data_IF_827535952558
#
_entry.id   IF_827535952558
#
_cell.length_a   1.000
_cell.length_b   1.000
_cell.length_c   1.000
_cell.angle_alpha   90.00
_cell.angle_beta   90.00
_cell.angle_gamma   90.00
#
_symmetry.space_group_name_H-M   'P 1'
#
loop_
_entity.id
_entity.type
_entity.pdbx_description
1 polymer ?
#
# COMPACT_ATOMS: atom_id res chain seq x y z
N UNK A 1 -3.67 26.12 3.54
CA UNK A 1 -2.39 26.33 2.74
C UNK A 1 -2.12 24.33 3.52
N UNK A 2 -1.53 24.07 1.90
CA UNK A 2 -0.74 22.83 2.21
C UNK A 2 0.22 22.76 3.29
N UNK A 3 0.16 21.67 3.98
CA UNK A 3 1.21 21.48 5.34
C UNK A 3 1.97 20.51 4.96
N UNK A 4 3.59 20.47 5.37
CA UNK A 4 4.18 19.49 5.08
C UNK A 4 5.25 19.14 6.58
N UNK A 5 5.87 17.90 7.10
CA UNK A 5 6.19 18.18 8.51
C UNK A 5 6.96 16.53 7.90
N UNK A 6 7.44 16.56 9.26
CA UNK A 6 8.57 14.90 8.95
C UNK A 6 7.90 14.24 10.10
N UNK A 7 8.26 12.94 9.99
CA UNK A 7 7.32 11.66 10.74
C UNK A 7 8.31 10.82 11.29
N UNK A 8 9.68 10.48 10.54
CA UNK A 8 10.76 9.56 11.04
C UNK A 8 12.13 10.50 10.53
N UNK A 9 13.37 10.82 11.59
CA UNK A 9 14.35 10.90 11.04
C UNK A 9 15.62 10.18 10.40
N UNK A 10 15.36 9.79 9.27
CA UNK A 10 16.00 8.42 8.19
C UNK A 10 15.72 9.26 6.83
N UNK A 11 16.72 9.28 6.10
CA UNK A 11 15.95 9.24 4.50
C UNK A 11 15.28 8.81 3.78
N UNK A 12 14.30 9.56 3.17
CA UNK A 12 13.68 8.29 2.36
C UNK A 12 14.18 7.71 1.08
N UNK A 13 13.75 6.40 0.25
CA UNK A 13 14.34 5.43 -0.62
C UNK A 13 13.83 5.24 -1.91
N UNK A 14 14.26 5.38 -3.12
CA UNK A 14 14.11 5.18 -4.17
C UNK A 14 12.61 4.68 -4.43
N UNK A 15 12.11 5.04 -5.14
CA UNK A 15 10.58 4.43 -5.85
C UNK A 15 11.12 3.70 -6.85
N UNK A 16 11.46 2.23 -6.47
CA UNK A 16 11.81 1.48 -7.80
C UNK A 16 10.89 0.64 -8.53
N UNK A 17 9.87 0.79 -8.74
CA UNK A 17 8.29 0.27 -8.82
C UNK A 17 8.32 0.52 -10.85
N UNK A 18 7.51 0.04 -11.42
CA UNK A 18 7.86 0.07 -12.71
C UNK A 18 6.82 1.35 -12.92
N UNK A 19 6.76 1.94 -14.29
CA UNK A 19 6.15 2.94 -14.85
C UNK A 19 5.25 2.50 -15.53
N UNK A 20 4.00 2.97 -15.82
CA UNK A 20 3.51 2.22 -16.99
C UNK A 20 3.22 3.10 -18.22
N UNK A 21 3.29 2.49 -19.64
CA UNK A 21 2.99 3.08 -20.73
C UNK A 21 2.07 3.38 -21.64
N UNK A 22 0.89 3.11 -21.29
CA UNK A 22 -0.18 2.80 -21.47
C UNK A 22 -1.56 2.94 -20.77
N UNK A 23 -2.97 3.24 -21.05
CA UNK A 23 -3.85 3.24 -20.04
C UNK A 23 -4.67 1.90 -20.14
N UNK A 24 -3.87 1.11 -21.20
CA UNK A 24 -4.27 -0.24 -20.93
C UNK A 24 -3.35 -1.26 -20.05
N UNK A 25 -1.75 -1.05 -20.04
CA UNK A 25 -1.43 -1.71 -18.86
C UNK A 25 -1.88 -1.12 -17.40
N UNK A 26 -2.46 0.06 -17.17
CA UNK A 26 -2.58 0.02 -16.27
C UNK A 26 -4.27 0.24 -16.23
N UNK A 27 -4.91 -0.54 -16.73
CA UNK A 27 -6.23 -0.95 -16.42
C UNK A 27 -5.63 -2.55 -16.15
N UNK A 28 -4.81 -3.38 -16.64
CA UNK A 28 -4.52 -4.29 -16.82
C UNK A 28 -3.79 -4.79 -15.17
N UNK A 29 -3.77 -3.99 -14.77
CA UNK A 29 -2.49 -3.83 -13.29
C UNK A 29 -3.70 -3.13 -12.23
N UNK A 30 -4.54 -2.43 -12.58
CA UNK A 30 -5.34 -2.06 -11.83
C UNK A 30 -6.71 -2.90 -11.51
N UNK A 31 -7.45 -3.14 -12.67
CA UNK A 31 -8.13 -4.49 -13.12
C UNK A 31 -8.18 -5.59 -13.77
N UNK A 32 -7.28 -6.34 -12.91
CA UNK A 32 -7.97 -7.32 -14.29
C UNK A 32 -8.79 -8.42 -14.61
N UNK A 33 -9.53 -8.15 -14.19
CA UNK A 33 -11.60 -8.75 -13.94
C UNK A 33 -11.87 -7.57 -15.64
N UNK A 34 -11.87 -6.22 -15.41
CA UNK A 34 -12.24 -5.12 -16.23
C UNK A 34 -11.32 -5.30 -17.61
N UNK A 35 -10.17 -5.16 -17.60
CA UNK A 35 -9.46 -5.50 -18.44
C UNK A 35 -9.58 -6.57 -19.61
N UNK A 36 -9.90 -7.67 -18.87
CA UNK A 36 -9.83 -8.76 -19.70
C UNK A 36 -11.26 -8.86 -20.25
N UNK A 37 -12.54 -7.60 -20.34
CA UNK A 37 -13.57 -7.61 -20.58
C UNK A 37 -13.72 -6.28 -21.75
N UNK A 38 -12.74 -5.78 -21.36
CA UNK A 38 -12.19 -4.63 -22.46
C UNK A 38 -11.82 -4.32 -23.35
N UNK A 39 -12.71 -4.64 -24.66
CA UNK A 39 -12.12 -4.53 -26.07
C UNK A 39 -11.31 -3.20 -26.58
N UNK A 40 -11.86 -1.77 -26.39
CA UNK A 40 -11.08 -0.53 -26.71
C UNK A 40 -11.62 0.24 -25.10
N UNK A 41 -10.49 1.34 -25.11
CA UNK A 41 -10.64 2.25 -24.06
C UNK A 41 -11.48 3.43 -25.25
N UNK A 42 -12.22 4.30 -24.81
CA UNK A 42 -13.25 5.12 -25.68
C UNK A 42 -12.76 6.76 -24.75
N UNK A 43 -12.96 6.73 -23.52
CA UNK A 43 -12.40 7.74 -22.77
C UNK A 43 -11.36 7.52 -21.82
N UNK A 44 -10.76 8.47 -21.31
CA UNK A 44 -9.85 8.58 -20.04
C UNK A 44 -9.26 9.63 -19.49
N UNK A 45 -9.01 9.90 -18.17
CA UNK A 45 -8.31 11.22 -17.81
C UNK A 45 -6.62 10.95 -17.61
N UNK A 46 -6.52 9.86 -18.21
CA UNK A 46 -4.74 9.01 -18.31
C UNK A 46 -4.75 9.40 -19.62
N UNK A 47 -4.14 10.69 -19.59
CA UNK A 47 -3.68 10.95 -21.70
C UNK A 47 -2.33 10.49 -21.62
N UNK A 48 -2.15 10.14 -22.82
CA UNK A 48 -0.68 9.52 -23.07
C UNK A 48 0.43 10.75 -22.55
N UNK A 49 0.03 12.11 -22.59
CA UNK A 49 1.19 13.11 -21.73
C UNK A 49 1.20 13.22 -20.72
N UNK A 50 0.36 12.27 -19.97
CA UNK A 50 0.13 12.53 -17.95
C UNK A 50 0.97 11.48 -18.06
N UNK A 51 0.93 9.93 -18.76
CA UNK A 51 1.93 9.23 -18.48
C UNK A 51 3.05 9.04 -18.81
N UNK A 52 3.52 9.84 -19.92
CA UNK A 52 5.04 9.74 -20.47
C UNK A 52 5.60 11.23 -19.44
N UNK A 53 5.00 12.29 -19.15
CA UNK A 53 5.19 13.11 -18.37
C UNK A 53 5.63 12.92 -16.91
N UNK A 54 4.95 11.96 -16.12
CA UNK A 54 5.04 11.42 -14.88
C UNK A 54 5.78 10.32 -14.74
N UNK A 55 5.80 9.53 -13.47
CA UNK A 55 6.37 8.36 -13.03
C UNK A 55 5.07 7.65 -12.52
N UNK A 56 4.32 6.87 -13.23
CA UNK A 56 3.24 6.56 -12.45
C UNK A 56 3.20 4.48 -12.98
N UNK A 57 3.24 4.34 -11.29
CA UNK A 57 3.07 2.35 -11.48
C UNK A 57 1.70 2.54 -11.37
N UNK A 58 1.49 1.42 -11.47
CA UNK A 58 -0.26 1.01 -11.36
C UNK A 58 -0.26 0.03 -9.61
N UNK A 59 -1.58 0.59 -9.51
CA UNK A 59 -2.02 0.03 -8.36
C UNK A 59 -3.46 -0.76 -8.35
N UNK A 60 -3.80 -1.86 -7.79
CA UNK A 60 -5.24 -1.87 -7.60
C UNK A 60 -6.15 -1.09 -6.36
N UNK A 61 -5.99 -0.98 -5.44
CA UNK A 61 -5.79 0.42 -4.32
C UNK A 61 -4.70 1.72 -4.33
N UNK A 62 -4.18 2.05 -5.08
CA UNK A 62 -3.82 3.42 -4.97
C UNK A 62 -3.45 4.56 -3.37
N UNK A 63 -4.47 4.15 -3.29
CA UNK A 63 -5.05 4.84 -1.72
C UNK A 63 -3.92 4.02 -0.46
N UNK A 64 -4.66 3.01 -0.29
CA UNK A 64 -3.93 2.33 0.19
C UNK A 64 -2.70 1.73 0.40
N UNK A 65 -2.09 1.17 -0.76
CA UNK A 65 -0.83 1.17 -1.36
C UNK A 65 0.24 2.18 -1.21
N UNK A 66 -0.24 3.23 -1.28
CA UNK A 66 0.96 5.06 -0.86
C UNK A 66 0.97 4.74 0.58
N UNK A 67 0.07 4.65 0.98
CA UNK A 67 0.46 4.43 2.84
C UNK A 67 1.12 3.50 3.56
N UNK A 68 0.54 2.36 2.83
CA UNK A 68 1.88 0.95 2.83
C UNK A 68 2.65 1.15 2.05
N UNK A 69 3.41 1.41 1.30
CA UNK A 69 5.04 1.64 0.73
C UNK A 69 5.40 2.58 1.46
N UNK A 70 4.94 3.52 1.89
CA UNK A 70 5.60 4.94 2.26
C UNK A 70 6.08 4.89 3.74
N UNK A 71 4.81 3.72 4.50
CA UNK A 71 5.40 3.23 5.88
C UNK A 71 6.43 2.49 5.73
N UNK A 72 6.26 1.11 5.24
CA UNK A 72 7.27 -0.16 4.93
C UNK A 72 8.32 0.06 4.09
N UNK A 73 8.54 0.94 2.98
CA UNK A 73 9.99 0.90 2.26
C UNK A 73 10.34 2.75 2.41
N UNK A 74 10.02 3.29 3.21
CA UNK A 74 10.36 4.95 3.46
C UNK A 74 10.22 5.78 2.50
N UNK A 75 8.74 5.50 1.85
CA UNK A 75 8.63 6.78 1.05
C UNK A 75 8.32 8.30 1.37
N UNK A 76 8.53 9.17 1.00
CA UNK A 76 7.62 10.55 1.29
C UNK A 76 6.25 10.58 1.19
N UNK A 77 5.13 10.69 1.56
CA UNK A 77 3.85 10.91 1.74
C UNK A 77 3.34 11.83 0.99
N UNK A 78 2.67 12.03 -0.15
CA UNK A 78 1.82 13.38 -0.11
C UNK A 78 0.23 12.44 -0.51
N UNK A 79 -0.70 13.58 -0.04
CA UNK A 79 -1.90 12.91 0.01
C UNK A 79 -3.03 13.99 -0.07
N UNK A 80 -4.42 14.11 -0.99
CA UNK A 80 -5.00 15.06 -1.05
C UNK A 80 -6.37 14.71 -0.38
N UNK A 81 -7.20 15.69 0.04
CA UNK A 81 -8.83 15.73 0.23
C UNK A 81 -9.08 14.80 -0.67
N UNK A 82 -9.36 14.71 -1.69
CA UNK A 82 -10.03 14.18 -2.77
C UNK A 82 -9.14 12.51 -2.61
N UNK A 83 -7.88 12.22 -2.28
CA UNK A 83 -8.12 10.61 -2.66
C UNK A 83 -8.11 9.91 -1.10
N UNK A 84 -8.13 10.47 -0.28
CA UNK A 84 -9.39 10.02 1.19
C UNK A 84 -10.88 9.99 1.06
N UNK A 85 -11.29 11.26 0.52
CA UNK A 85 -12.54 11.06 0.19
C UNK A 85 -13.24 10.17 -1.10
N UNK A 86 -12.28 10.01 -2.18
CA UNK A 86 -12.52 8.71 -2.76
C UNK A 86 -12.22 7.20 -2.01
N UNK A 87 -11.22 7.18 -1.56
CA UNK A 87 -11.38 5.89 -0.74
C UNK A 87 -12.66 5.38 0.13
N UNK A 88 -12.87 6.29 0.91
CA UNK A 88 -14.46 6.50 1.24
C UNK A 88 -15.06 6.14 0.37
N UNK A 89 -15.69 6.86 -1.01
CA UNK A 89 -16.33 6.42 -1.82
C UNK A 89 -16.48 5.00 -1.95
N UNK A 90 -15.70 4.72 -2.49
CA UNK A 90 -15.31 3.33 -2.90
C UNK A 90 -15.83 2.29 -1.69
N UNK A 91 -15.07 2.63 -0.40
CA UNK A 91 -15.66 1.63 0.59
C UNK A 91 -17.50 1.71 0.86
N UNK A 92 -17.77 3.03 0.87
CA UNK A 92 -19.38 3.00 0.73
C UNK A 92 -19.79 2.06 -0.88
N UNK A 93 -19.24 2.26 -1.50
CA UNK A 93 -19.99 1.37 -2.77
C UNK A 93 -20.35 -0.23 -2.91
N UNK A 94 -19.18 -0.25 -1.75
CA UNK A 94 -19.16 -2.17 -1.93
C UNK A 94 -20.40 -2.73 -0.61
N UNK A 95 -20.54 -1.59 0.30
CA UNK A 95 -21.61 -1.62 0.95
C UNK A 95 -22.91 -1.20 0.33
N UNK A 96 -23.19 0.01 -0.27
CA UNK A 96 -24.42 -0.43 -0.97
C UNK A 96 -24.85 -0.80 -1.79
N UNK A 97 -23.98 -1.25 -2.72
CA UNK A 97 -23.90 -2.56 -3.38
C UNK A 97 -24.77 -3.91 -2.90
N UNK A 98 -23.73 -4.41 -1.81
CA UNK A 98 -24.36 -5.49 -1.13
C UNK A 98 -25.31 -5.39 -0.36
N UNK A 99 -26.23 -3.79 -0.26
CA UNK A 99 -27.45 -3.92 1.21
C UNK A 99 -28.35 -2.84 0.18
N UNK A 100 -28.51 -3.38 -1.70
CA UNK A 100 -28.63 -2.63 -2.32
C UNK A 100 -30.48 -2.36 -2.42
N UNK A 101 -31.13 -3.75 -1.78
CA UNK A 101 -32.40 -3.92 -1.21
C UNK A 101 -32.83 -2.77 -0.26
N UNK A 102 -32.38 -3.19 0.77
CA UNK A 102 -32.78 -2.78 2.36
C UNK A 102 -32.50 -0.78 2.33
N UNK A 103 -31.85 -0.47 1.46
CA UNK A 103 -31.41 1.50 1.33
C UNK A 103 -32.16 1.62 0.10
N UNK A 104 -32.69 0.38 -0.47
CA UNK A 104 -33.91 1.27 -1.59
C UNK A 104 -34.15 2.31 -1.30
N UNK A 105 -35.51 2.23 -0.23
CA UNK A 105 -36.15 3.45 0.43
C UNK A 105 -35.43 4.61 0.32
N UNK A 106 -34.46 4.38 0.48
CA UNK A 106 -33.17 6.03 0.78
C UNK A 106 -32.78 6.70 -0.17
N UNK A 107 -32.65 5.85 -1.93
CA UNK A 107 -32.39 5.92 -2.76
C UNK A 107 -33.30 5.63 -4.14
N UNK A 108 -34.00 5.07 -4.06
CA UNK A 108 -34.60 4.30 -5.72
C UNK A 108 -35.94 3.57 -5.44
N UNK A 109 -36.74 3.19 -6.22
CA UNK A 109 -37.96 2.08 -5.82
C UNK A 109 -38.27 1.23 -6.71
N UNK A 110 -37.17 0.45 -7.36
CA UNK A 110 -37.46 -1.25 -7.94
C UNK A 110 -36.51 -2.39 -7.63
N UNK A 111 -36.73 -3.09 -7.89
CA UNK A 111 -35.90 -4.48 -7.15
C UNK A 111 -35.01 -5.19 -8.21
N UNK A 112 -33.57 -5.82 -7.45
CA UNK A 112 -32.89 -7.24 -7.58
C UNK A 112 -30.79 -7.29 -7.44
N UNK A 113 -29.87 -7.48 -7.43
CA UNK A 113 -30.17 -9.56 -7.64
C UNK A 113 -28.79 -10.28 -6.76
N UNK A 114 -28.03 -11.12 -7.14
CA UNK A 114 -26.99 -11.92 -6.48
C UNK A 114 -25.86 -12.96 -7.00
N UNK A 115 -25.13 -13.40 -6.18
CA UNK A 115 -23.76 -13.69 -6.88
C UNK A 115 -23.11 -14.72 -6.64
N UNK A 116 -21.46 -14.73 -6.13
CA UNK A 116 -20.47 -15.72 -6.82
C UNK A 116 -19.24 -16.19 -5.29
N UNK A 117 -18.51 -17.02 -5.91
CA UNK A 117 -16.81 -16.97 -5.35
C UNK A 117 -15.66 -17.44 -5.64
N UNK A 118 -14.31 -17.33 -5.09
CA UNK A 118 -13.09 -17.28 -5.42
C UNK A 118 -12.15 -17.80 -5.00
N UNK A 119 -10.40 -17.94 -5.67
CA UNK A 119 -8.91 -17.90 -4.32
C UNK A 119 -7.96 -17.52 -6.17
N UNK A 120 -6.72 -17.74 -5.51
CA UNK A 120 -5.64 -17.21 -4.70
C UNK A 120 -3.86 -16.98 -5.80
N UNK A 121 -3.14 -16.41 -5.57
CA UNK A 121 -1.85 -15.99 -4.06
C UNK A 121 -0.11 -15.89 -4.42
N UNK A 122 0.36 -15.22 -3.98
CA UNK A 122 2.10 -14.77 -3.90
C UNK A 122 2.70 -13.84 -4.92
N UNK A 123 3.92 -13.77 -4.68
CA UNK A 123 5.63 -13.68 -4.15
C UNK A 123 6.69 -13.16 -4.65
N UNK A 124 8.04 -12.92 -3.84
CA UNK A 124 8.94 -12.00 -4.34
C UNK A 124 10.55 -12.21 -3.49
N UNK A 125 11.60 -11.37 -4.13
CA UNK A 125 12.60 -11.53 -3.35
C UNK A 125 13.81 -10.23 -3.06
N UNK A 126 14.25 -10.25 -2.90
CA UNK A 126 15.71 -9.16 -2.15
C UNK A 126 15.58 -8.35 -0.83
N UNK A 127 16.74 -8.24 -0.39
CA UNK A 127 17.10 -6.91 0.76
C UNK A 127 18.77 -6.85 1.10
N UNK A 128 19.25 -5.76 1.42
CA UNK A 128 21.01 -5.91 1.71
C UNK A 128 21.11 -5.82 3.70
N UNK A 129 21.88 -6.59 3.70
CA UNK A 129 22.34 -6.66 5.49
C UNK A 129 23.13 -5.95 5.97
N UNK A 130 24.08 -5.36 5.14
CA UNK A 130 24.87 -4.63 5.56
C UNK A 130 24.70 -3.43 6.77
N UNK A 131 23.77 -2.60 6.27
CA UNK A 131 23.74 -1.15 6.61
C UNK A 131 22.62 -1.86 8.40
N UNK A 132 22.22 -2.89 8.29
CA UNK A 132 22.07 -2.75 9.81
C UNK A 132 22.40 -3.04 10.63
N UNK A 133 23.41 -3.82 10.45
CA UNK A 133 24.89 -4.23 11.85
C UNK A 133 25.21 -2.84 12.19
N UNK A 134 25.63 -1.79 11.73
CA UNK A 134 26.48 -0.82 12.27
C UNK A 134 25.52 -0.35 13.18
N UNK A 135 24.06 0.08 13.11
CA UNK A 135 22.88 0.82 13.48
C UNK A 135 22.79 0.21 14.85
N UNK A 136 23.08 -1.19 14.98
CA UNK A 136 22.50 -1.82 16.48
C UNK A 136 23.89 -1.93 17.23
N UNK A 137 25.34 -1.72 16.91
CA UNK A 137 26.24 -1.08 17.65
C UNK A 137 26.53 0.29 18.40
N UNK A 138 25.87 0.89 17.44
CA UNK A 138 25.31 2.45 18.04
C UNK A 138 24.01 2.15 18.99
N UNK A 139 23.53 1.15 19.41
CA UNK A 139 22.53 0.97 20.26
C UNK A 139 23.49 0.51 21.35
N UNK A 140 24.10 -0.33 21.58
CA UNK A 140 24.90 -1.04 22.24
C UNK A 140 25.84 -0.27 23.60
N UNK A 141 26.35 0.65 22.40
CA UNK A 141 27.26 2.23 22.85
C UNK A 141 26.54 2.80 23.71
N UNK A 142 25.13 3.19 23.55
CA UNK A 142 24.29 3.89 24.49
C UNK A 142 23.71 3.46 25.73
N UNK A 143 24.29 2.11 25.79
CA UNK A 143 23.65 1.37 27.02
C UNK A 143 24.74 0.58 27.83
N UNK A 144 25.64 0.73 27.28
CA UNK A 144 26.96 0.45 28.21
C UNK A 144 27.15 1.39 29.54
N UNK A 145 27.73 0.87 30.56
CA UNK A 145 28.04 2.45 31.23
C UNK A 145 29.08 3.33 31.44
N UNK A 146 30.12 3.33 30.34
CA UNK A 146 31.10 3.91 29.78
C UNK A 146 30.71 4.04 28.16
N UNK A 147 30.14 5.11 27.71
CA UNK A 147 29.26 6.27 26.70
C UNK A 147 30.75 6.02 25.76
N UNK A 148 31.87 6.38 26.05
CA UNK A 148 32.97 6.44 25.36
C UNK A 148 34.11 5.55 24.59
N UNK A 149 33.38 3.99 25.10
CA UNK A 149 33.48 2.73 24.64
C UNK A 149 32.97 2.46 23.26
N UNK A 150 31.79 3.08 22.88
CA UNK A 150 31.72 2.89 21.27
C UNK A 150 32.40 3.28 20.54
N UNK A 151 32.86 4.47 20.68
CA UNK A 151 33.76 5.43 19.61
C UNK A 151 35.29 4.50 20.02
N UNK A 152 35.95 4.20 21.08
CA UNK A 152 36.88 3.52 21.49
C UNK A 152 37.09 2.05 20.46
N UNK A 153 35.72 1.39 20.09
CA UNK A 153 35.56 0.02 19.47
C UNK A 153 35.56 0.41 17.97
N UNK A 154 34.70 1.54 17.21
CA UNK A 154 35.00 2.19 16.27
C UNK A 154 36.07 2.34 15.48
N UNK A 155 36.77 1.70 14.43
CA UNK A 155 38.06 1.76 13.54
C UNK A 155 38.10 3.25 12.95
N UNK A 156 38.95 4.31 13.24
CA UNK A 156 39.15 5.27 12.58
C UNK A 156 40.51 5.94 11.94
N UNK A 157 41.09 4.42 11.65
CA UNK A 157 42.49 4.79 10.69
C UNK A 157 42.24 5.49 9.43
N UNK A 158 43.62 5.82 8.88
CA UNK A 158 43.65 6.21 7.40
C UNK A 158 43.05 5.28 6.75
N UNK A 159 43.10 3.70 6.63
CA UNK A 159 42.99 2.80 5.79
C UNK A 159 41.50 2.11 5.95
N UNK A 160 40.57 2.87 7.12
CA UNK A 160 39.24 2.33 7.07
C UNK A 160 38.20 2.35 6.23
N UNK A 161 37.89 1.30 5.69
CA UNK A 161 36.50 1.35 4.63
C UNK A 161 35.18 1.37 5.58
N UNK A 162 34.13 1.00 4.71
CA UNK A 162 32.98 0.99 5.33
C UNK A 162 32.98 -0.12 5.89
N UNK A 163 33.26 -1.27 5.04
CA UNK A 163 33.45 -2.60 5.37
C UNK A 163 33.81 -2.91 6.72
N UNK A 164 34.69 -2.47 6.74
CA UNK A 164 35.28 -2.43 8.44
C UNK A 164 34.50 -2.10 9.47
N UNK A 165 33.95 -0.97 8.93
CA UNK A 165 32.83 -0.35 10.41
C UNK A 165 31.85 -1.22 10.61
N UNK A 166 31.39 -1.80 9.03
CA UNK A 166 30.54 -2.85 9.45
C UNK A 166 31.18 -4.11 10.40
N UNK A 167 32.76 -4.63 9.92
CA UNK A 167 33.08 -5.77 10.85
C UNK A 167 32.99 -5.66 12.31
N UNK A 168 33.61 -4.34 12.55
CA UNK A 168 33.68 -3.87 13.86
C UNK A 168 32.60 -3.62 14.85
N UNK A 169 31.33 -3.32 14.21
CA UNK A 169 30.26 -3.07 14.33
C UNK A 169 29.69 -4.27 14.61
N UNK A 170 29.55 -5.82 13.98
CA UNK A 170 29.38 -7.16 14.15
C UNK A 170 30.04 -7.87 15.08
N UNK A 171 31.45 -7.50 15.70
CA UNK A 171 32.64 -7.55 16.34
C UNK A 171 32.07 -7.72 18.23
N UNK A 172 31.40 -5.74 17.80
CA UNK A 172 31.50 -5.27 19.21
C UNK A 172 30.20 -6.06 19.74
N UNK A 173 29.07 -6.24 18.98
CA UNK A 173 27.62 -7.08 19.03
C UNK A 173 28.10 -8.41 19.73
N UNK A 174 28.68 -9.35 19.10
CA UNK A 174 29.78 -9.98 19.32
C UNK A 174 29.74 -10.28 21.11
N UNK A 175 30.87 -9.26 20.76
CA UNK A 175 31.30 -9.45 22.49
C UNK A 175 30.38 -9.20 23.39
N UNK A 176 29.09 -8.22 23.13
CA UNK A 176 28.34 -7.95 24.24
C UNK A 176 27.07 -8.90 24.45
N UNK A 177 26.94 -9.98 23.19
CA UNK A 177 25.98 -10.83 23.38
C UNK A 177 25.23 -11.51 24.82
N UNK A 178 26.12 -11.98 25.41
CA UNK A 178 26.08 -11.82 26.77
C UNK A 178 25.05 -11.05 28.21
N UNK A 179 24.58 -9.53 27.80
CA UNK A 179 24.47 -8.68 28.03
C UNK A 179 22.82 -8.12 27.29
N UNK A 180 22.86 -7.95 26.19
CA UNK A 180 22.21 -7.88 25.21
C UNK A 180 21.44 -8.94 24.06
N UNK A 181 20.19 -9.20 24.05
CA UNK A 181 19.68 -9.82 22.91
C UNK A 181 19.49 -8.68 21.07
N UNK A 182 19.78 -9.48 20.32
CA UNK A 182 19.47 -8.61 19.36
C UNK A 182 18.61 -9.49 17.93
N UNK A 183 17.66 -8.42 17.80
CA UNK A 183 16.43 -8.89 16.84
C UNK A 183 15.99 -8.07 16.13
N UNK A 184 16.93 -8.20 14.69
CA UNK A 184 16.78 -7.09 13.98
C UNK A 184 15.15 -7.32 12.89
N UNK A 185 14.39 -6.17 14.03
CA UNK A 185 13.27 -5.71 12.94
C UNK A 185 13.87 -4.75 11.40
N UNK A 186 13.32 -4.81 10.60
CA UNK A 186 13.00 -4.01 9.35
C UNK A 186 12.56 -2.52 10.11
N UNK A 187 13.03 -1.45 9.77
CA UNK A 187 12.52 -0.44 10.61
C UNK A 187 11.35 0.20 9.50
N UNK A 188 10.28 0.49 9.69
CA UNK A 188 8.96 1.09 9.12
C UNK A 188 9.27 2.48 9.77
N UNK A 189 8.39 3.34 8.95
CA UNK A 189 8.32 4.43 9.17
C UNK A 189 8.40 5.33 7.62
N UNK A 190 7.10 6.75 8.00
CA UNK A 190 7.38 7.70 6.78
C UNK A 190 8.13 8.67 7.01
N UNK A 191 9.13 9.12 6.41
CA UNK A 191 10.19 10.31 6.66
C UNK A 191 9.56 11.42 6.65
N UNK A 192 8.36 11.92 5.63
CA UNK A 192 7.88 13.02 5.78
C UNK A 192 6.46 12.92 5.04
N UNK A 193 5.48 13.60 5.55
CA UNK A 193 4.04 13.51 5.17
C UNK A 193 3.47 15.16 4.69
N UNK A 194 2.58 14.79 3.49
CA UNK A 194 2.36 16.67 2.79
C UNK A 194 0.69 16.24 2.30
N UNK A 195 0.03 17.11 3.49
CA UNK A 195 -1.54 17.11 3.29
C UNK A 195 -1.50 18.20 2.50
N UNK A 196 -2.00 18.18 0.96
CA UNK A 196 -2.62 19.35 0.20
C UNK A 196 -3.95 19.53 0.57
N UNK A 197 -4.27 20.55 -0.27
CA UNK A 197 -5.80 21.17 0.15
C UNK A 197 -5.81 22.38 1.53
N UNK A 198 -6.45 22.84 1.64
CA UNK A 198 -6.32 23.24 2.92
C UNK A 198 -7.73 23.14 3.91
N UNK A 199 -7.31 23.33 5.24
CA UNK A 199 -7.64 22.64 6.67
C UNK A 199 -9.10 22.45 6.36
N UNK A 200 -9.99 23.85 5.91
CA UNK A 200 -11.61 23.65 5.64
C UNK A 200 -12.03 22.68 4.52
N UNK A 201 -10.70 21.80 3.80
CA UNK A 201 -11.39 20.74 2.97
C UNK A 201 -11.75 19.36 3.67
N UNK A 202 -10.56 19.00 4.75
CA UNK A 202 -10.28 18.21 5.96
C UNK A 202 -11.70 18.48 6.92
N UNK A 203 -11.90 19.02 7.26
CA UNK A 203 -13.26 19.62 8.10
C UNK A 203 -14.47 19.54 7.34
N UNK A 204 -14.22 19.63 6.19
CA UNK A 204 -15.92 19.56 5.57
C UNK A 204 -15.69 17.80 5.29
N UNK A 205 -14.45 17.58 5.06
CA UNK A 205 -14.47 15.76 4.89
C UNK A 205 -15.60 14.85 6.13
N UNK A 206 -14.85 15.37 7.63
CA UNK A 206 -15.12 15.19 8.73
C UNK A 206 -16.71 14.94 8.90
N UNK A 207 -16.92 16.74 8.23
CA UNK A 207 -18.44 17.09 8.79
C UNK A 207 -19.50 16.31 7.43
N UNK A 208 -18.83 15.42 6.42
CA UNK A 208 -19.42 14.73 5.27
C UNK A 208 -20.06 13.54 5.88
N UNK A 209 -19.25 12.91 6.96
CA UNK A 209 -19.59 11.63 7.97
C UNK A 209 -21.00 11.32 8.59
N UNK A 210 -21.47 13.09 8.75
CA UNK A 210 -22.55 12.43 9.89
C UNK A 210 -23.67 12.15 9.02
N UNK A 211 -23.49 11.93 7.65
CA UNK A 211 -24.75 11.13 6.60
C UNK A 211 -24.42 9.55 7.00
N UNK A 212 -23.31 9.31 7.30
CA UNK A 212 -23.01 7.88 6.80
C UNK A 212 -23.72 7.24 8.15
N UNK A 213 -23.88 7.52 9.37
CA UNK A 213 -24.74 7.36 10.67
C UNK A 213 -25.85 7.30 10.21
N UNK A 214 -26.66 7.53 9.20
CA UNK A 214 -28.07 7.99 8.76
C UNK A 214 -28.29 6.36 7.88
N UNK A 215 -27.47 5.62 7.53
CA UNK A 215 -27.58 4.93 6.80
C UNK A 215 -27.28 3.07 7.37
N UNK A 216 -27.12 3.04 8.48
CA UNK A 216 -27.33 2.17 9.24
C UNK A 216 -26.34 1.70 10.53
N UNK A 217 -25.94 1.03 10.61
CA UNK A 217 -25.20 0.59 12.02
C UNK A 217 -23.98 0.04 11.58
N UNK A 218 -23.37 -0.77 10.42
CA UNK A 218 -22.53 -0.60 9.39
C UNK A 218 -21.77 0.75 9.05
N UNK A 219 -22.46 1.86 8.58
CA UNK A 219 -21.67 3.26 7.80
C UNK A 219 -21.64 4.10 8.87
N UNK A 220 -22.02 3.48 10.04
CA UNK A 220 -22.41 4.44 11.82
C UNK A 220 -20.76 3.85 12.38
N UNK A 221 -20.56 2.50 12.51
CA UNK A 221 -19.43 2.09 12.87
C UNK A 221 -17.90 2.16 11.97
N UNK A 222 -18.28 2.50 10.50
CA UNK A 222 -17.10 3.09 9.77
C UNK A 222 -16.91 4.39 9.90
N UNK A 223 -17.84 5.26 9.72
CA UNK A 223 -17.75 6.71 10.31
C UNK A 223 -17.06 6.23 11.41
N UNK A 224 -17.33 5.81 12.85
CA UNK A 224 -16.73 5.90 14.36
C UNK A 224 -14.99 5.78 13.57
N UNK A 225 -14.73 4.80 12.64
CA UNK A 225 -13.45 4.64 12.33
C UNK A 225 -12.44 5.53 11.86
N UNK A 226 -13.31 6.55 11.02
CA UNK A 226 -12.93 7.63 9.82
C UNK A 226 -12.60 8.80 10.86
N UNK A 227 -13.55 9.14 11.61
CA UNK A 227 -13.90 10.44 12.89
C UNK A 227 -12.40 10.66 13.33
N UNK A 228 -11.30 9.67 13.88
CA UNK A 228 -10.36 10.26 14.68
C UNK A 228 -9.39 10.34 13.79
N UNK A 229 -9.43 9.19 12.70
CA UNK A 229 -8.38 9.54 11.46
C UNK A 229 -8.08 10.90 10.77
N UNK A 230 -9.42 11.61 10.89
CA UNK A 230 -9.65 12.62 10.26
C UNK A 230 -9.48 13.67 10.80
N UNK A 231 -9.80 13.70 12.84
CA UNK A 231 -9.57 14.37 13.51
C UNK A 231 -7.52 14.86 13.41
N UNK A 232 -6.83 13.78 13.79
CA UNK A 232 -4.83 13.94 13.56
C UNK A 232 -4.49 14.20 12.03
N UNK A 233 -5.59 14.45 11.45
CA UNK A 233 -5.31 14.77 9.93
C UNK A 233 -5.59 15.98 10.05
N UNK A 234 -6.32 16.62 10.71
CA UNK A 234 -6.91 17.84 10.91
C UNK A 234 -5.67 18.77 11.87
N UNK A 235 -5.91 17.86 12.91
CA UNK A 235 -4.50 18.22 14.03
C UNK A 235 -3.17 18.04 13.15
N UNK A 236 -2.43 17.97 11.94
CA UNK A 236 -1.33 17.69 11.35
C UNK A 236 -1.06 19.15 10.66
N UNK A 237 -2.35 20.17 10.64
CA UNK A 237 -2.72 21.58 10.12
C UNK A 237 -2.10 22.16 11.07
N UNK A 238 -2.79 21.68 12.39
CA UNK A 238 -2.97 23.01 13.32
C UNK A 238 -1.50 23.05 14.61
N UNK A 239 -1.01 21.80 14.47
CA UNK A 239 -0.02 21.14 15.26
C UNK A 239 0.97 20.72 14.78
N UNK A 240 1.94 20.65 13.82
CA UNK A 240 2.23 19.50 12.82
C UNK A 240 3.52 18.71 13.72
N UNK A 241 4.30 19.60 14.86
CA UNK A 241 5.14 19.29 15.65
C UNK A 241 4.67 18.57 16.95
N UNK A 242 3.47 18.34 16.71
CA UNK A 242 2.79 17.73 18.30
C UNK A 242 3.17 16.29 17.92
N UNK A 243 3.78 15.55 19.37
CA UNK A 243 4.19 13.76 19.39
C UNK A 243 2.61 13.34 18.92
N UNK A 244 1.45 13.92 19.10
CA UNK A 244 0.57 12.67 18.83
C UNK A 244 0.22 13.32 17.21
N UNK A 245 0.91 13.92 16.32
CA UNK A 245 0.86 13.74 15.00
C UNK A 245 1.74 12.93 14.33
N UNK A 246 2.88 12.60 14.96
CA UNK A 246 3.66 11.78 14.83
C UNK A 246 3.89 10.24 15.25
N UNK A 247 3.03 10.45 16.56
CA UNK A 247 2.57 8.77 16.87
C UNK A 247 1.26 8.39 15.76
N UNK A 248 0.48 8.80 15.22
CA UNK A 248 -0.39 8.79 14.57
C UNK A 248 0.28 8.22 13.36
N UNK A 249 0.73 9.38 12.29
CA UNK A 249 1.38 8.51 11.55
C UNK A 249 2.17 7.89 11.41
N UNK A 250 2.97 7.21 12.67
CA UNK A 250 4.23 6.17 12.66
C UNK A 250 3.01 4.86 12.73
N UNK A 251 1.41 4.93 13.00
CA UNK A 251 0.46 3.95 12.79
C UNK A 251 -0.30 3.93 11.66
N UNK A 252 0.29 4.53 10.55
CA UNK A 252 -0.88 4.02 9.69
C UNK A 252 -0.80 2.59 8.60
N UNK A 253 0.27 2.06 8.88
CA UNK A 253 0.02 0.78 8.60
C UNK A 253 1.18 0.03 8.95
N UNK A 254 1.13 -1.54 9.42
CA UNK A 254 1.96 -2.41 9.94
C UNK A 254 2.31 -3.62 9.13
N UNK A 255 3.05 -4.25 8.55
CA UNK A 255 3.08 -5.93 8.32
C UNK A 255 3.46 -6.68 9.09
N UNK A 256 2.43 -7.32 9.70
CA UNK A 256 2.61 -8.57 10.49
C UNK A 256 2.51 -10.24 9.80
N UNK A 257 4.12 -10.57 9.56
CA UNK A 257 4.20 -11.69 9.22
C UNK A 257 3.50 -12.87 10.00
N UNK A 258 2.67 -13.72 9.12
CA UNK A 258 1.92 -15.08 10.82
C UNK A 258 2.62 -16.31 9.81
N UNK A 259 3.99 -16.21 10.21
CA UNK A 259 4.49 -17.42 9.37
C UNK A 259 4.40 -18.09 8.24
N UNK A 260 4.78 -19.16 7.64
CA UNK A 260 4.54 -19.23 6.29
C UNK A 260 3.16 -19.85 5.48
N UNK A 261 2.63 -18.56 5.18
CA UNK A 261 1.34 -18.27 4.01
C UNK A 261 0.53 -16.89 4.40
N UNK A 262 0.69 -16.36 4.96
CA UNK A 262 -0.45 -15.04 5.27
C UNK A 262 -0.13 -13.80 5.91
N UNK A 263 0.69 -12.88 5.23
CA UNK A 263 1.01 -11.45 5.77
C UNK A 263 -0.34 -10.19 6.25
N UNK A 264 -0.26 -9.89 6.91
CA UNK A 264 -1.18 -8.83 7.64
C UNK A 264 -1.25 -7.49 7.80
N UNK A 265 -1.77 -6.82 6.84
CA UNK A 265 -2.04 -5.21 7.49
C UNK A 265 -2.47 -4.83 8.53
N UNK A 266 -2.04 -4.47 9.68
CA UNK A 266 -3.06 -3.46 10.53
C UNK A 266 -2.10 -2.31 10.27
N UNK A 267 -2.85 -0.96 11.60
CA UNK A 267 -2.61 0.11 11.24
C UNK A 267 -4.04 0.77 10.95
N UNK A 268 -4.24 2.26 11.23
CA UNK A 268 -5.12 3.10 10.89
C UNK A 268 -6.14 3.14 8.88
N UNK A 269 -4.99 2.96 8.78
CA UNK A 269 -5.57 2.70 7.07
C UNK A 269 -6.17 1.45 6.51
N UNK A 270 -6.16 0.56 7.23
CA UNK A 270 -6.86 -0.48 7.72
C UNK A 270 -8.43 -0.59 7.47
N UNK A 271 -8.93 0.63 8.15
CA UNK A 271 -10.43 1.55 7.76
C UNK A 271 -10.49 1.42 6.12
N UNK A 272 -10.23 2.11 5.67
CA UNK A 272 -10.31 2.09 4.09
C UNK A 272 -10.73 0.52 3.42
N UNK A 273 -10.77 -0.61 4.05
CA UNK A 273 -10.55 -1.62 3.89
C UNK A 273 -11.92 -2.28 4.72
N UNK A 274 -12.78 -1.40 5.28
CA UNK A 274 -13.52 -2.30 6.18
C UNK A 274 -14.57 -3.42 5.33
N UNK A 275 -15.46 -2.54 4.50
CA UNK A 275 -16.09 -3.93 3.75
C UNK A 275 -14.84 -4.45 2.82
N UNK A 276 -15.41 -5.92 2.43
CA UNK A 276 -14.82 -6.84 1.51
C UNK A 276 -15.41 -5.95 -0.15
N UNK A 277 -15.03 -6.61 -1.21
CA UNK A 277 -15.58 -6.65 -2.40
C UNK A 277 -17.28 -6.74 -2.57
N UNK A 278 -17.40 -7.59 -1.90
CA UNK A 278 -18.77 -8.42 -1.62
C UNK A 278 -20.05 -7.72 -0.68
N UNK A 279 -19.21 -6.61 -0.16
CA UNK A 279 -19.63 -5.47 0.67
C UNK A 279 -20.37 -6.08 1.91
N UNK A 280 -19.32 -6.87 2.73
CA UNK A 280 -19.18 -7.77 4.03
C UNK A 280 -17.80 -6.96 4.97
N UNK A 281 -18.64 -6.75 6.43
CA UNK A 281 -17.99 -6.24 7.29
C UNK A 281 -16.55 -6.64 7.59
N UNK A 282 -15.41 -6.46 7.39
CA UNK A 282 -13.88 -7.34 8.53
C UNK A 282 -14.10 -7.26 9.72
N UNK A 283 -13.82 -7.74 10.71
CA UNK A 283 -14.13 -7.85 12.23
C UNK A 283 -12.79 -6.74 12.40
N UNK A 284 -13.26 -6.32 13.87
CA UNK A 284 -12.15 -5.37 13.90
C UNK A 284 -11.72 -6.33 15.65
N UNK A 285 -10.62 -5.94 15.60
CA UNK A 285 -9.17 -6.59 16.34
C UNK A 285 -8.64 -5.57 17.36
N UNK A 286 -9.05 -5.78 18.75
CA UNK A 286 -8.77 -5.28 20.26
C UNK A 286 -7.59 -4.76 20.32
N UNK A 287 -5.89 -4.89 19.21
CA UNK A 287 -4.97 -4.87 19.23
C UNK A 287 -4.73 -3.33 18.66
N UNK A 288 -5.22 -3.19 17.60
CA UNK A 288 -4.75 -2.09 16.64
C UNK A 288 -6.23 -0.91 17.13
N UNK A 289 -5.63 0.09 18.20
CA UNK A 289 -6.19 0.93 18.53
C UNK A 289 -5.86 2.57 18.49
N UNK A 290 -6.48 3.12 18.17
CA UNK A 290 -6.64 4.84 17.81
C UNK A 290 -7.61 5.70 18.51
N UNK A 291 -7.25 6.26 19.41
CA UNK A 291 -8.07 7.32 20.39
C UNK A 291 -9.39 6.31 20.83
N UNK A 292 -9.09 4.95 21.04
CA UNK A 292 -10.32 3.93 21.70
C UNK A 292 -10.84 3.17 20.77
N UNK A 293 -10.85 3.78 19.20
CA UNK A 293 -11.39 2.82 18.77
C UNK A 293 -10.78 1.94 17.97
N UNK A 294 -11.20 0.79 17.40
CA UNK A 294 -10.07 -0.72 17.14
C UNK A 294 -11.07 -0.66 15.65
N UNK A 295 -9.60 -1.26 15.14
CA UNK A 295 -9.29 -1.03 13.17
C UNK A 295 -9.41 -2.83 13.15
N UNK A 296 -9.79 -2.79 11.74
CA UNK A 296 -9.71 -4.70 10.95
C UNK A 296 -8.23 -4.96 11.08
N UNK A 297 -8.21 -6.31 10.68
CA UNK A 297 -6.99 -6.76 10.51
C UNK A 297 -7.08 -6.99 8.99
N UNK A 298 -6.16 -6.67 8.08
CA UNK A 298 -6.50 -7.20 6.46
C UNK A 298 -5.49 -8.13 5.47
N UNK A 299 -5.77 -9.00 5.57
CA UNK A 299 -4.90 -10.05 4.88
C UNK A 299 -4.36 -9.24 2.99
N UNK A 300 -3.43 -9.27 3.12
CA UNK A 300 -2.68 -8.84 2.36
C UNK A 300 -3.22 -8.97 0.60
N UNK A 301 -3.59 -10.02 0.47
CA UNK A 301 -4.47 -10.60 -1.05
C UNK A 301 -6.26 -10.26 -0.88
N UNK A 302 -6.15 -9.80 0.12
CA UNK A 302 -8.05 -9.27 0.44
C UNK A 302 -7.93 -7.88 0.48
N UNK A 303 -6.89 -7.05 0.08
CA UNK A 303 -7.17 -5.73 -0.02
C UNK A 303 -8.19 -5.35 -1.05
N UNK A 304 -9.00 -4.60 -1.40
CA UNK A 304 -10.35 -4.51 -1.67
C UNK A 304 -9.52 -3.53 -2.88
N UNK A 305 -10.54 -3.57 -4.21
CA UNK A 305 -9.78 -2.67 -4.96
C UNK A 305 -10.38 -0.92 -4.68
N UNK A 306 -9.24 -0.08 -5.11
CA UNK A 306 -9.05 1.34 -4.88
C UNK A 306 -10.37 1.83 -6.12
N UNK A 307 -11.29 1.28 -6.84
CA UNK A 307 -12.13 1.73 -7.77
C UNK A 307 -13.55 1.28 -7.88
N UNK A 308 -14.13 2.11 -7.84
CA UNK A 308 -16.02 1.44 -8.22
C UNK A 308 -15.91 1.62 -9.98
N UNK A 309 -16.66 0.76 -10.52
CA UNK A 309 -17.03 0.46 -12.16
C UNK A 309 -18.67 0.39 -12.12
N UNK A 310 -19.10 1.10 -13.20
CA UNK A 310 -20.82 0.95 -13.56
C UNK A 310 -20.62 0.88 -15.23
N UNK A 311 -21.61 0.14 -15.10
CA UNK A 311 -22.19 -0.18 -16.52
C UNK A 311 -22.73 0.78 -17.37
N UNK A 312 -22.38 1.64 -18.88
CA UNK A 312 -22.97 2.32 -19.50
C UNK A 312 -23.04 2.31 -20.91
N UNK A 313 -24.92 2.53 -21.11
CA UNK A 313 -24.95 2.27 -22.22
C UNK A 313 -24.71 3.67 -23.26
N UNK A 314 -24.09 3.89 -24.58
CA UNK A 314 -23.41 4.82 -25.24
C UNK A 314 -24.35 4.58 -26.66
N UNK A 315 -25.01 5.70 -27.05
CA UNK A 315 -25.66 5.90 -28.09
C UNK A 315 -25.41 6.56 -29.11
N UNK A 316 -24.43 6.26 -30.40
CA UNK A 316 -23.87 6.75 -31.59
C UNK A 316 -24.21 6.75 -32.21
N UNK A 317 -25.28 7.57 -32.69
CA UNK A 317 -26.18 7.94 -33.38
C UNK A 317 -27.17 6.66 -34.80
N UNK A 318 -27.39 5.73 -33.11
CA UNK A 318 -28.26 5.13 -33.21
C UNK A 318 -27.46 3.50 -33.12
N UNK A 319 -26.35 3.76 -32.98
CA UNK A 319 -25.67 2.58 -32.51
C UNK A 319 -25.94 2.17 -31.41
N UNK A 320 -25.47 1.00 -30.31
CA UNK A 320 -26.08 1.10 -28.74
C UNK A 320 -24.93 0.44 -28.58
N UNK A 321 -23.89 1.13 -28.23
CA UNK A 321 -22.08 0.45 -27.57
C UNK A 321 -22.93 0.35 -26.55
N UNK A 322 -22.27 -0.95 -25.83
CA UNK A 322 -22.01 -1.72 -24.53
C UNK A 322 -20.67 -1.16 -23.57
N UNK A 323 -20.48 -0.45 -22.78
CA UNK A 323 -19.43 0.00 -22.12
C UNK A 323 -19.65 0.29 -20.81
N UNK A 324 -18.58 0.27 -19.96
CA UNK A 324 -18.17 0.25 -18.90
C UNK A 324 -17.57 1.15 -18.52
N UNK A 325 -17.50 2.42 -17.29
CA UNK A 325 -17.01 3.33 -16.35
C UNK A 325 -16.27 2.76 -15.22
N UNK A 326 -15.29 3.38 -15.29
CA UNK A 326 -14.26 2.74 -13.99
C UNK A 326 -13.83 4.18 -13.34
N UNK A 327 -13.74 4.61 -11.97
CA UNK A 327 -13.07 5.83 -11.23
C UNK A 327 -12.81 5.30 -9.69
N UNK A 328 -11.82 5.82 -9.57
CA UNK A 328 -11.06 5.78 -8.13
C UNK A 328 -9.54 5.81 -8.58
N UNK A 329 -9.00 4.74 -7.67
CA UNK A 329 -6.93 5.26 -7.42
C UNK A 329 -6.84 3.74 -7.74
N UNK A 330 -6.24 4.06 -8.94
CA UNK A 330 -5.57 3.70 -10.36
C UNK A 330 -4.05 3.33 -10.22
N UNK A 331 -3.52 4.19 -9.34
CA UNK A 331 -1.84 3.78 -8.96
C UNK A 331 -1.55 4.12 -8.00
N UNK A 332 -0.22 5.02 -8.25
CA UNK A 332 0.49 5.12 -7.55
C UNK A 332 1.63 6.56 -8.30
N UNK A 333 1.74 7.52 -7.93
CA UNK A 333 2.83 8.46 -8.95
C UNK A 333 3.92 9.08 -7.71
N UNK A 334 4.97 8.69 -8.44
CA UNK A 334 5.70 9.28 -7.76
C UNK A 334 6.67 10.18 -8.66
N UNK A 335 7.95 11.10 -7.61
CA UNK A 335 8.53 12.41 -7.89
C UNK A 335 9.52 12.85 -6.91
N UNK A 336 10.27 13.23 -7.37
CA UNK A 336 11.18 14.05 -6.64
C UNK A 336 11.02 14.84 -5.62
N UNK A 337 11.46 14.37 -4.35
CA UNK A 337 11.21 15.63 -3.25
C UNK A 337 13.00 16.25 -2.94
N UNK A 338 13.13 17.21 -3.27
CA UNK A 338 14.41 17.49 -2.25
C UNK A 338 14.27 18.08 -0.75
N UNK A 339 15.33 17.26 -0.51
CA UNK A 339 14.90 18.03 1.26
C UNK A 339 16.04 19.19 1.62
N UNK A 340 15.26 20.42 1.83
CA UNK A 340 15.84 21.64 2.04
C UNK A 340 16.79 21.38 3.24
N UNK A 341 17.08 20.72 3.40
CA UNK A 341 18.84 20.84 4.91
C UNK A 341 19.22 22.42 4.76
N UNK A 342 18.32 23.57 4.54
CA UNK A 342 18.78 24.82 4.79
C UNK A 342 18.40 25.26 6.83
N UNK A 343 19.45 24.95 7.70
CA UNK A 343 19.31 25.42 8.91
C UNK A 343 19.16 27.16 8.51
N UNK A 344 18.43 27.76 9.63
CA UNK A 344 18.22 29.12 9.66
C UNK A 344 19.47 30.09 10.36
N UNK A 345 20.40 30.01 9.16
CA UNK A 345 21.04 31.08 9.06
C UNK A 345 20.85 32.51 8.76
N UNK A 346 20.27 33.50 9.29
CA UNK A 346 20.14 34.87 9.31
C UNK A 346 21.48 35.20 8.08
N UNK A 347 21.19 35.62 7.11
CA UNK A 347 22.18 36.03 5.72
C UNK A 347 20.80 37.12 5.02
N UNK A 348 21.72 38.40 5.12
CA UNK A 348 21.55 39.31 4.50
C UNK A 348 20.95 39.46 3.06
N UNK A 349 20.38 40.41 2.60
CA UNK A 349 19.83 40.96 1.31
C UNK A 349 20.66 40.88 0.00
N UNK A 350 22.30 40.98 0.48
CA UNK A 350 23.28 40.83 -0.46
C UNK A 350 23.35 39.72 -1.06
N UNK A 351 23.39 38.37 -0.36
CA UNK A 351 23.36 37.08 -1.63
C UNK A 351 22.09 36.64 -2.24
N UNK A 352 20.80 37.24 -1.80
CA UNK A 352 19.96 37.32 -2.85
C UNK A 352 20.23 38.01 -4.39
N UNK A 353 21.62 39.39 -4.54
CA UNK A 353 21.56 39.63 -5.43
C UNK A 353 22.58 38.78 -6.15
N UNK A 354 23.90 38.11 -5.33
CA UNK A 354 24.62 37.01 -6.26
C UNK A 354 24.22 35.64 -6.79
N UNK A 355 22.91 35.16 -6.17
CA UNK A 355 22.17 34.14 -6.90
C UNK A 355 21.25 34.77 -7.98
N UNK A 356 20.92 35.86 -7.96
CA UNK A 356 20.53 36.35 -9.32
C UNK A 356 21.63 37.07 -10.28
N UNK A 357 22.83 37.11 -10.06
CA UNK A 357 23.76 37.06 -11.01
C UNK A 357 24.34 36.39 -11.69
N UNK A 358 24.86 34.47 -10.56
CA UNK A 358 24.96 34.03 -11.14
C UNK A 358 23.92 33.35 -12.28
N UNK A 359 22.82 33.49 -11.87
CA UNK A 359 22.07 33.10 -12.94
C UNK A 359 21.59 33.91 -14.19
N UNK A 360 22.09 34.55 -14.20
CA UNK A 360 22.28 35.89 -15.49
C UNK A 360 23.39 35.44 -16.07
N UNK A 361 24.64 34.63 -15.74
CA UNK A 361 25.76 34.61 -16.30
C UNK A 361 25.83 33.32 -16.78
N UNK A 362 24.94 32.36 -16.58
CA UNK A 362 25.04 30.87 -16.93
C UNK A 362 23.99 30.84 -18.27
N UNK A 363 23.27 31.88 -18.31
CA UNK A 363 22.44 31.92 -19.46
C UNK A 363 22.98 32.30 -21.53
N UNK A 364 24.60 32.09 -21.53
CA UNK A 364 25.09 32.06 -22.88
C UNK A 364 26.03 31.04 -22.68
N UNK A 365 25.92 29.90 -22.42
CA UNK A 365 27.07 29.03 -22.77
C UNK A 365 26.30 27.29 -22.46
N UNK A 366 25.46 26.96 -23.81
CA UNK A 366 25.43 25.90 -23.93
C UNK A 366 26.66 25.06 -24.30
N UNK A 367 26.62 23.63 -24.17
CA UNK A 367 27.49 22.97 -23.99
C UNK A 367 27.46 21.33 -23.59
N UNK A 368 26.62 20.35 -24.61
CA UNK A 368 26.08 19.11 -23.94
C UNK A 368 26.74 18.10 -23.66
N UNK A 369 26.95 18.38 -22.21
CA UNK A 369 27.42 17.23 -21.31
C UNK A 369 26.66 16.74 -20.72
N UNK A 370 26.11 15.51 -21.04
CA UNK A 370 25.04 14.81 -20.61
C UNK A 370 24.94 14.15 -18.73
N UNK A 371 25.27 14.87 -17.71
CA UNK A 371 25.23 14.46 -16.43
C UNK A 371 23.72 13.98 -15.81
N UNK A 372 23.38 12.80 -16.67
CA UNK A 372 21.97 12.18 -16.10
C UNK A 372 22.28 12.18 -14.68
N UNK A 373 21.90 12.77 -13.43
CA UNK A 373 21.65 12.78 -12.27
C UNK A 373 20.42 12.44 -12.10
N UNK A 374 19.92 11.33 -12.44
CA UNK A 374 18.64 10.18 -12.17
C UNK A 374 18.11 11.07 -10.69
N UNK A 375 16.96 11.80 -10.83
CA UNK A 375 16.33 12.84 -10.14
C UNK A 375 16.06 11.40 -8.75
N UNK A 376 16.54 11.08 -7.92
CA UNK A 376 15.78 9.96 -6.90
C UNK A 376 14.10 9.95 -6.73
N UNK A 377 13.23 9.35 -7.31
CA UNK A 377 11.98 9.52 -7.23
C UNK A 377 11.53 8.65 -5.52
N UNK A 378 11.56 9.63 -4.78
CA UNK A 378 11.57 9.74 -3.07
C UNK A 378 10.14 9.79 -2.57
N UNK A 379 9.40 10.67 -3.23
CA UNK A 379 8.37 10.87 -3.02
C UNK A 379 7.39 10.26 -3.58
N UNK A 380 5.82 9.72 -2.90
CA UNK A 380 5.05 9.07 -3.73
C UNK A 380 3.28 9.72 -3.39
N UNK A 381 1.97 9.64 -4.20
CA UNK A 381 0.73 10.13 -4.20
C UNK A 381 -0.11 9.55 -4.74
N UNK A 382 -1.46 9.26 -3.95
CA UNK A 382 -2.44 8.22 -5.02
C UNK A 382 -2.74 8.75 -6.27
N UNK A 383 -2.81 7.90 -7.39
CA UNK A 383 -3.30 8.61 -8.62
C UNK A 383 -5.03 8.09 -8.54
N UNK A 384 -5.78 9.16 -8.34
CA UNK A 384 -6.94 8.83 -8.25
C UNK A 384 -7.34 9.42 -9.74
N UNK A 385 -8.32 9.13 -10.81
CA UNK A 385 -8.34 9.41 -12.09
C UNK A 385 -9.91 8.21 -12.48
N UNK A 386 -10.15 8.06 -13.89
CA UNK A 386 -11.51 7.46 -14.61
C UNK A 386 -10.57 6.91 -15.81
N UNK A 387 -11.95 6.02 -16.32
CA UNK A 387 -11.34 5.44 -17.79
C UNK A 387 -12.80 5.00 -18.21
N UNK A 388 -13.45 5.14 -19.82
CA UNK A 388 -14.57 4.35 -20.06
C UNK A 388 -14.33 3.34 -21.49
N UNK A 389 -14.69 2.26 -20.78
CA UNK A 389 -14.46 1.20 -22.26
C UNK A 389 -15.14 0.51 -22.67
N UNK A 390 -15.09 0.26 -24.31
CA UNK A 390 -16.20 -0.89 -24.73
C UNK A 390 -15.61 -2.12 -24.40
N UNK A 391 -17.02 -2.54 -23.82
CA UNK A 391 -17.42 -3.95 -22.62
C UNK A 391 -17.81 -5.36 -23.80
N UNK A 392 -17.12 -6.20 -23.85
CA UNK A 392 -17.18 -7.34 -24.04
C UNK A 392 -18.82 -7.55 -24.11
N UNK A 393 -19.03 -8.05 -25.33
CA UNK A 393 -20.90 -8.57 -25.35
C UNK A 393 -21.50 -9.36 -24.51
N UNK A 394 -22.47 -8.87 -24.22
CA UNK A 394 -23.53 -9.73 -23.41
C UNK A 394 -23.45 -10.77 -23.64
N UNK A 395 -23.80 -11.68 -24.52
CA UNK A 395 -23.69 -12.87 -24.82
C UNK A 395 -22.61 -14.08 -24.82
N UNK A 396 -21.47 -13.00 -24.96
CA UNK A 396 -20.29 -13.45 -24.66
C UNK A 396 -19.68 -13.69 -23.01
N UNK A 397 -20.33 -12.78 -22.53
CA UNK A 397 -19.95 -12.51 -21.21
C UNK A 397 -20.75 -13.66 -20.04
N UNK A 398 -22.39 -14.26 -20.96
CA UNK A 398 -22.98 -15.28 -20.39
C UNK A 398 -22.56 -16.68 -20.57
N UNK A 399 -21.77 -16.86 -21.73
CA UNK A 399 -21.25 -18.10 -22.75
C UNK A 399 -20.14 -18.20 -22.01
N UNK A 400 -19.46 -17.28 -21.58
CA UNK A 400 -18.20 -17.15 -20.55
C UNK A 400 -18.05 -17.44 -18.90
N UNK A 401 -19.43 -17.16 -18.35
CA UNK A 401 -19.70 -17.37 -17.01
C UNK A 401 -20.90 -18.93 -17.17
N UNK A 402 -21.38 -19.64 -18.16
CA UNK A 402 -21.70 -20.77 -18.53
C UNK A 402 -20.73 -21.99 -18.71
N UNK A 403 -19.49 -21.56 -19.37
CA UNK A 403 -18.25 -22.43 -19.31
C UNK A 403 -17.64 -22.46 -17.64
N UNK A 404 -17.25 -21.21 -17.24
CA UNK A 404 -17.21 -21.40 -15.62
C UNK A 404 -17.65 -21.77 -14.51
N UNK A 405 -19.01 -21.79 -15.03
CA UNK A 405 -20.25 -22.43 -14.04
C UNK A 405 -19.95 -24.22 -14.41
N UNK A 406 -19.80 -24.85 -15.86
CA UNK A 406 -19.59 -26.23 -16.13
C UNK A 406 -18.34 -26.57 -15.43
N UNK A 407 -17.14 -26.03 -15.43
CA UNK A 407 -15.95 -26.09 -14.95
C UNK A 407 -15.91 -26.08 -13.42
N UNK A 408 -16.54 -25.32 -12.97
CA UNK A 408 -16.35 -25.75 -11.31
C UNK A 408 -17.62 -26.80 -10.51
N UNK A 409 -18.38 -27.25 -11.66
CA UNK A 409 -19.43 -28.14 -11.63
C UNK A 409 -18.87 -29.61 -11.97
N UNK A 410 -18.08 -29.61 -12.67
CA UNK A 410 -16.72 -30.49 -12.86
C UNK A 410 -15.92 -31.32 -11.70
N UNK A 411 -15.45 -29.72 -12.08
CA UNK A 411 -14.25 -30.08 -10.68
C UNK A 411 -14.97 -30.39 -8.94
N UNK A 412 -16.01 -29.90 -8.84
CA UNK A 412 -16.69 -30.41 -7.52
C UNK A 412 -17.37 -32.13 -7.48
N UNK A 413 -17.19 -32.53 -8.68
CA UNK A 413 -17.64 -34.00 -9.18
C UNK A 413 -16.11 -34.74 -8.74
N UNK A 414 -15.26 -34.00 -9.54
CA UNK A 414 -13.42 -34.64 -9.15
C UNK A 414 -13.23 -34.99 -8.07
N UNK A 415 -13.46 -33.45 -6.82
CA UNK A 415 -13.00 -33.77 -5.37
C UNK A 415 -14.03 -34.61 -5.02
N UNK A 416 -14.91 -35.17 -5.08
CA UNK A 416 -15.67 -36.37 -4.71
C UNK A 416 -15.43 -37.75 -4.89
N UNK A 417 -14.60 -38.44 -5.67
CA UNK A 417 -13.81 -39.06 -6.28
C UNK A 417 -13.31 -39.77 -5.30
N UNK A 418 -13.44 -41.15 -4.72
CA UNK A 418 -12.43 -41.44 -3.52
C UNK A 418 -11.13 -41.46 -3.80
N UNK A 419 -10.02 -41.20 -3.08
CA UNK A 419 -8.81 -40.90 -3.37
C UNK A 419 -8.49 -42.44 -4.26
N UNK A 420 -7.79 -42.54 -5.01
CA UNK A 420 -7.33 -44.00 -5.84
C UNK A 420 -6.28 -44.94 -4.78
N UNK A 421 -5.77 -45.88 -5.02
CA UNK A 421 -5.69 -46.72 -4.52
C UNK A 421 -3.83 -46.19 -4.54
N UNK A 422 -3.36 -45.57 -3.25
CA UNK A 422 -2.29 -44.67 -3.48
C UNK A 422 -1.16 -46.38 -3.49
N UNK A 423 -0.95 -47.07 -4.55
CA UNK A 423 -0.37 -48.06 -4.24
C UNK A 423 1.08 -48.19 -4.77
N UNK A 424 1.82 -46.75 -3.95
CA UNK A 424 3.20 -46.75 -4.25
C UNK A 424 3.47 -45.76 -2.82
N UNK A 425 5.24 -45.92 -2.49
CA UNK A 425 5.15 -45.78 -0.67
C UNK A 425 4.54 -46.30 0.59
N UNK A 426 4.42 -48.00 0.22
CA UNK A 426 4.44 -48.61 2.25
C UNK A 426 5.73 -49.00 1.97
N UNK A 427 7.01 -48.41 2.14
CA UNK A 427 8.13 -49.01 2.76
C UNK A 427 8.24 -49.77 3.89
N UNK A 428 8.75 -50.74 4.37
CA UNK A 428 8.05 -52.60 4.73
C UNK A 428 8.57 -51.67 6.01
N UNK A 429 7.51 -52.38 6.96
CA UNK A 429 7.48 -52.32 8.46
C UNK A 429 7.16 -54.10 8.87
N UNK A 430 8.44 -54.96 8.77
CA UNK A 430 8.80 -56.12 9.11
C UNK A 430 8.23 -56.40 10.79
N UNK A 431 6.83 -57.00 10.39
CA UNK A 431 6.98 -57.71 12.20
C UNK A 431 7.02 -59.31 11.81
N UNK A 432 8.18 -59.86 12.46
CA UNK A 432 8.66 -60.94 12.65
C UNK A 432 7.57 -61.45 13.57
N UNK A 433 6.65 -62.65 13.04
CA UNK A 433 6.15 -63.66 13.49
C UNK A 433 6.78 -64.69 14.57
N UNK A 434 6.32 -65.37 15.01
CA UNK A 434 6.74 -66.55 16.30
C UNK A 434 7.49 -67.71 15.85
N UNK A 435 7.75 -68.64 16.56
CA UNK A 435 7.98 -69.97 16.40
C UNK A 435 8.70 -70.73 15.38
N UNK A 436 9.87 -71.35 15.23
CA UNK A 436 9.81 -72.60 16.27
C UNK A 436 10.99 -72.86 16.85
N UNK A 437 11.50 -73.46 17.35
CA UNK A 437 12.57 -73.70 18.73
C UNK A 437 13.49 -75.24 18.01
N UNK A 438 14.60 -75.30 18.13
CA UNK A 438 15.75 -76.49 18.17
C UNK A 438 16.84 -77.23 17.42
N UNK A 439 17.63 -76.88 17.81
CA UNK A 439 19.12 -78.52 17.79
C UNK A 439 19.06 -78.44 16.14
N UNK A 440 20.23 -78.84 15.50
CA UNK A 440 21.72 -78.85 16.64
C UNK A 440 23.13 -78.32 16.22
N UNK A 441 24.21 -78.89 16.89
CA UNK A 441 25.47 -79.17 16.89
C UNK A 441 26.44 -77.66 16.12
#
# INVERSE_FOLDING_TARGET
>A
MPVTFSVVNHPATAWQTYKVKTTEDLLKATSPRDHRRCQRIIRTSFTPSLLQENHISPSENGFVWSAYHAYSQHHHLTIRPEDVWFAILTQMSFFINANAEDLRSFFVEHEGKKELTVFEAGDLESANIGAMAQRMAGLVSKNVKDPELGDWVMPSFSTTTDTDRVVASVLFMGAMQKYFSYTMCLTCGIPSVTLLGDISDWQAILTRLDRLDQLGKEPTEFAEMLRPILKHMILSFEQPDDAKVTRFWNTIATQNPVGSGTDYITGWITAFCFWDDQGKAKRRFQKDVLDGVAYPSVDIDSVPLGVASVPVKINDNGNMISSKMVAGSFGIQASTKTQDTSPEETSSTRDRLRTRIRNLVSSQQESPEASSSDSELNAIQPLSGWLMYEDEAKEATEAREAKKKALRDELAEVEKLPDGPNDFARGGKMRRSQNWRHFDT
#
